data_IF_802617080119
#
_entry.id   IF_802617080119
#
_cell.length_a   1.000
_cell.length_b   1.000
_cell.length_c   1.000
_cell.angle_alpha   90.00
_cell.angle_beta   90.00
_cell.angle_gamma   90.00
#
_symmetry.space_group_name_H-M   'P 1'
#
loop_
_entity.id
_entity.type
_entity.pdbx_description
1 polymer ?
#
# COMPACT_ATOMS: atom_id res chain seq x y z
N UNK A 1 14.43 -37.14 2.30
CA UNK A 1 14.26 -35.96 3.37
C UNK A 1 13.14 -35.79 3.24
N UNK A 2 12.17 -35.84 4.51
CA UNK A 2 10.89 -35.85 4.97
C UNK A 2 10.13 -34.30 4.62
N UNK A 3 9.39 -34.72 3.77
CA UNK A 3 8.30 -33.27 3.73
C UNK A 3 7.70 -33.10 5.58
N UNK A 4 8.49 -32.03 5.85
CA UNK A 4 7.88 -31.58 7.49
C UNK A 4 6.51 -31.02 6.90
N UNK A 5 5.41 -31.47 6.40
CA UNK A 5 4.43 -30.74 6.28
C UNK A 5 4.23 -29.95 7.25
N UNK A 6 4.19 -28.05 6.90
CA UNK A 6 4.26 -27.22 7.68
C UNK A 6 2.29 -27.42 8.28
N UNK A 7 2.52 -27.45 9.87
CA UNK A 7 1.51 -27.44 10.76
C UNK A 7 0.42 -26.60 9.98
N UNK A 8 -0.90 -26.77 9.62
CA UNK A 8 -1.77 -25.88 9.20
C UNK A 8 -1.96 -24.92 10.27
N UNK A 9 -1.93 -24.66 11.27
CA UNK A 9 -2.67 -24.41 12.36
C UNK A 9 -1.67 -23.00 12.82
N UNK A 10 -0.34 -23.26 12.11
CA UNK A 10 0.86 -22.57 12.40
C UNK A 10 0.81 -21.24 11.17
N UNK A 11 0.65 -21.83 9.81
CA UNK A 11 0.44 -21.14 8.82
C UNK A 11 -0.82 -20.26 8.78
N UNK A 12 -2.22 -20.28 9.44
CA UNK A 12 -3.21 -19.78 9.45
C UNK A 12 -3.11 -18.45 10.48
N UNK A 13 -2.39 -18.93 11.68
CA UNK A 13 -1.84 -17.95 13.07
C UNK A 13 -0.68 -16.79 12.38
N UNK A 14 0.01 -16.84 11.52
CA UNK A 14 0.80 -16.36 10.89
C UNK A 14 0.14 -15.20 9.76
N UNK A 15 -0.60 -15.81 8.94
CA UNK A 15 -1.55 -15.21 7.26
C UNK A 15 -2.27 -14.09 8.39
N UNK A 16 -2.89 -14.42 9.54
CA UNK A 16 -3.80 -13.60 10.52
C UNK A 16 -2.97 -12.74 10.76
N UNK A 17 -1.70 -12.75 11.69
CA UNK A 17 -0.57 -11.72 11.96
C UNK A 17 -0.09 -11.15 10.61
N UNK A 18 0.49 -11.02 10.00
CA UNK A 18 0.55 -10.91 8.28
C UNK A 18 -0.94 -9.42 8.03
N UNK A 19 -1.79 -10.46 7.77
CA UNK A 19 -3.42 -8.84 7.45
C UNK A 19 -3.20 -7.86 8.47
N UNK A 20 -3.27 -8.23 9.70
CA UNK A 20 -3.61 -7.35 10.40
C UNK A 20 -2.16 -6.34 10.52
N UNK A 21 -0.91 -6.47 10.99
CA UNK A 21 0.00 -5.53 10.36
C UNK A 21 0.13 -5.15 8.99
N UNK A 22 -0.76 -5.62 7.81
CA UNK A 22 -0.98 -4.67 6.22
C UNK A 22 -2.14 -3.64 6.99
N UNK A 23 -3.11 -4.25 7.44
CA UNK A 23 -4.45 -3.66 8.05
C UNK A 23 -4.16 -2.11 8.71
N UNK A 24 -3.08 -2.52 9.82
CA UNK A 24 -2.74 -0.94 10.28
C UNK A 24 -1.37 -0.20 9.59
N UNK A 25 -1.05 -0.52 8.98
CA UNK A 25 -0.04 -0.02 8.04
C UNK A 25 -0.88 0.94 7.09
N UNK A 26 -1.80 0.08 6.39
CA UNK A 26 -2.59 0.84 5.03
C UNK A 26 -4.00 1.80 5.78
N UNK A 27 -4.24 1.29 7.31
CA UNK A 27 -4.98 2.42 7.55
C UNK A 27 -4.48 4.00 8.18
N UNK A 28 -3.14 4.18 8.66
CA UNK A 28 -2.34 4.90 8.82
C UNK A 28 -2.20 5.80 7.45
N UNK A 29 -1.42 4.97 6.49
CA UNK A 29 -1.13 5.99 5.16
C UNK A 29 -2.55 6.16 4.45
N UNK A 30 -3.58 5.66 4.99
CA UNK A 30 -4.73 5.59 4.13
C UNK A 30 -5.38 7.11 4.56
N UNK A 31 -5.37 7.07 6.12
CA UNK A 31 -5.96 8.24 7.02
C UNK A 31 -5.11 9.56 6.52
N UNK A 32 -4.46 9.47 6.13
CA UNK A 32 -3.78 10.87 5.87
C UNK A 32 -3.94 11.22 4.39
N UNK A 33 -4.20 10.43 3.56
CA UNK A 33 -4.74 10.51 1.98
C UNK A 33 -5.98 10.85 2.02
N UNK A 34 -7.38 10.17 2.83
CA UNK A 34 -8.72 10.77 2.89
C UNK A 34 -8.30 12.11 3.70
N UNK A 35 -7.59 12.23 4.37
CA UNK A 35 -7.94 13.86 5.22
C UNK A 35 -7.08 14.54 3.92
N UNK A 36 -6.83 14.98 3.32
CA UNK A 36 -5.31 15.17 2.49
C UNK A 36 -6.63 16.95 2.40
N UNK A 37 -7.31 16.97 2.12
CA UNK A 37 -8.06 18.43 1.76
C UNK A 37 -8.40 19.19 3.36
N UNK A 38 -8.61 18.27 4.58
CA UNK A 38 -8.31 18.93 5.44
C UNK A 38 -7.11 19.47 6.39
N UNK A 39 -6.24 18.88 5.81
CA UNK A 39 -4.64 18.83 6.55
C UNK A 39 -4.22 20.15 5.14
N UNK A 40 -4.60 20.19 4.11
CA UNK A 40 -4.00 21.34 3.28
C UNK A 40 -4.49 22.93 3.98
N UNK A 41 -5.80 22.47 4.39
CA UNK A 41 -6.51 23.86 4.58
C UNK A 41 -5.78 23.96 6.31
N UNK A 42 -5.17 23.15 7.18
CA UNK A 42 -4.72 23.60 8.44
C UNK A 42 -3.39 23.40 8.74
N UNK A 43 -2.43 23.06 8.00
CA UNK A 43 -1.15 23.10 7.61
C UNK A 43 -0.81 23.80 6.31
N UNK A 44 -0.85 23.78 5.68
CA UNK A 44 -0.57 24.96 4.69
C UNK A 44 -1.03 25.77 4.04
N UNK A 45 -0.72 27.19 4.38
CA UNK A 45 -1.66 28.25 4.41
C UNK A 45 -1.07 28.83 3.00
N UNK A 46 -1.63 28.36 2.12
CA UNK A 46 -1.58 29.34 0.69
C UNK A 46 -2.68 29.89 0.58
N UNK A 47 -2.39 31.04 -0.74
CA UNK A 47 -3.41 31.37 -1.57
C UNK A 47 -4.96 30.98 -2.30
N UNK A 48 -3.84 29.82 -2.65
CA UNK A 48 -4.55 29.00 -3.50
C UNK A 48 -5.01 27.13 -3.11
N UNK A 49 -6.06 27.13 -2.68
CA UNK A 49 -6.07 25.68 -2.64
C UNK A 49 -5.67 24.44 -3.39
N UNK A 50 -5.65 24.75 -4.63
CA UNK A 50 -4.96 23.69 -5.36
C UNK A 50 -3.38 23.68 -5.01
N UNK A 51 -2.95 24.84 -4.42
CA UNK A 51 -1.44 24.51 -4.14
C UNK A 51 -0.98 24.15 -2.81
N UNK A 52 -2.23 24.31 -1.65
CA UNK A 52 -2.22 23.80 -0.18
C UNK A 52 -2.49 22.18 -0.51
N UNK A 53 -3.45 21.44 -1.32
CA UNK A 53 -3.52 20.50 -1.37
C UNK A 53 -2.00 19.84 -2.06
N UNK A 54 -1.51 20.28 -2.99
CA UNK A 54 -0.12 20.00 -4.00
C UNK A 54 0.89 19.48 -2.94
N UNK A 55 0.95 20.64 -1.96
CA UNK A 55 1.77 20.82 -0.58
C UNK A 55 1.58 19.50 0.34
N UNK A 56 0.57 18.91 0.39
CA UNK A 56 -0.24 18.10 1.49
C UNK A 56 0.28 17.09 0.32
N UNK A 57 -0.04 16.68 -0.64
CA UNK A 57 0.43 15.50 -1.11
C UNK A 57 1.87 15.09 -1.79
N UNK A 58 2.74 16.77 -1.44
CA UNK A 58 4.39 16.18 -1.62
C UNK A 58 4.98 15.82 0.07
N UNK A 59 3.97 16.45 0.92
CA UNK A 59 4.38 15.49 2.41
C UNK A 59 3.83 14.01 2.17
N UNK A 60 3.04 13.61 2.11
CA UNK A 60 2.70 12.39 1.56
C UNK A 60 3.46 11.81 0.99
N UNK A 61 4.04 11.79 -0.03
CA UNK A 61 5.39 11.17 -0.92
C UNK A 61 6.60 11.36 -0.26
N UNK A 62 7.26 11.88 0.95
CA UNK A 62 8.24 12.22 1.24
C UNK A 62 8.07 11.01 1.98
N UNK A 63 7.09 10.68 2.84
CA UNK A 63 7.30 9.05 3.49
C UNK A 63 7.92 8.44 3.00
N UNK A 64 7.56 8.07 1.35
CA UNK A 64 7.95 6.70 0.77
C UNK A 64 9.03 6.78 0.08
N UNK A 65 9.76 7.83 0.21
CA UNK A 65 11.40 8.17 0.04
C UNK A 65 12.22 7.46 1.26
N UNK A 66 11.84 7.79 2.32
CA UNK A 66 12.04 7.65 4.07
C UNK A 66 11.92 5.50 4.04
N UNK A 67 11.06 4.89 3.27
CA UNK A 67 10.75 3.66 3.28
C UNK A 67 12.33 2.92 3.30
N UNK A 68 13.11 2.81 2.29
CA UNK A 68 14.26 2.49 1.70
C UNK A 68 15.34 2.62 3.16
N UNK A 69 15.86 3.76 3.48
CA UNK A 69 16.45 3.41 4.98
C UNK A 69 15.46 2.68 5.74
N UNK A 70 14.58 2.70 6.26
CA UNK A 70 13.57 2.23 7.01
C UNK A 70 14.04 0.56 6.91
N UNK A 71 13.22 0.29 5.72
CA UNK A 71 13.61 -1.08 5.33
C UNK A 71 15.40 -1.71 5.79
N UNK A 72 16.36 -1.28 5.54
CA UNK A 72 17.51 -1.31 5.85
C UNK A 72 17.91 -1.63 7.00
N UNK A 73 17.54 -0.11 8.24
CA UNK A 73 17.53 -0.44 9.59
C UNK A 73 16.86 -1.86 10.23
N UNK A 74 15.20 -1.63 9.53
CA UNK A 74 14.96 -2.50 10.40
C UNK A 74 14.93 -4.21 9.69
N UNK A 75 15.72 -4.04 8.67
CA UNK A 75 15.90 -5.20 7.94
C UNK A 75 17.36 -5.48 8.96
N UNK A 76 18.09 -5.05 9.26
CA UNK A 76 19.25 -5.27 9.95
C UNK A 76 18.83 -5.66 11.47
N UNK A 77 18.16 -4.88 11.65
CA UNK A 77 17.56 -5.03 13.42
C UNK A 77 17.27 -6.45 13.93
N UNK A 78 16.14 -6.48 12.51
CA UNK A 78 15.35 -8.05 12.41
C UNK A 78 16.16 -8.93 12.72
N UNK A 79 17.35 -9.21 11.64
CA UNK A 79 18.40 -10.04 11.32
C UNK A 79 19.51 -10.41 12.80
N UNK A 80 19.73 -9.07 13.58
CA UNK A 80 20.44 -9.16 14.84
C UNK A 80 19.71 -9.38 16.08
N UNK A 81 18.61 -8.68 16.28
CA UNK A 81 17.89 -8.65 17.58
C UNK A 81 16.39 -9.60 17.43
N UNK A 82 16.27 -10.49 16.35
CA UNK A 82 15.11 -11.34 16.33
C UNK A 82 13.97 -9.99 15.38
N UNK A 83 13.32 -11.05 14.48
CA UNK A 83 12.32 -10.10 13.48
C UNK A 83 10.95 -9.77 14.59
N UNK A 84 10.37 -10.43 15.49
CA UNK A 84 9.67 -10.02 16.28
C UNK A 84 9.47 -8.43 16.82
N UNK A 85 11.00 -8.34 17.58
CA UNK A 85 11.56 -6.78 18.28
C UNK A 85 11.31 -6.12 16.74
N UNK A 86 11.64 -5.91 15.71
CA UNK A 86 12.20 -5.30 14.25
C UNK A 86 10.42 -4.54 14.24
N UNK A 87 9.79 -5.77 13.79
CA UNK A 87 8.32 -5.29 13.84
C UNK A 87 7.72 -4.91 14.95
N UNK A 88 7.92 -4.76 15.93
CA UNK A 88 7.16 -4.39 17.19
C UNK A 88 7.88 -2.81 17.17
N UNK A 89 9.29 -2.54 16.97
CA UNK A 89 9.51 -1.02 16.48
C UNK A 89 8.88 -0.22 15.76
N UNK A 90 8.47 -1.11 14.76
CA UNK A 90 8.24 -0.61 13.40
C UNK A 90 6.58 0.05 13.77
N UNK A 91 5.82 -0.87 13.97
CA UNK A 91 4.45 -0.55 14.38
C UNK A 91 4.04 0.83 15.68
N UNK A 92 5.03 0.50 16.39
CA UNK A 92 4.77 1.87 17.85
C UNK A 92 5.48 3.28 17.23
N UNK A 93 6.68 2.73 16.21
CA UNK A 93 7.09 4.07 15.49
C UNK A 93 5.71 4.96 15.01
N UNK A 94 5.21 3.91 13.99
CA UNK A 94 4.41 4.16 13.17
C UNK A 94 3.05 4.54 13.95
N UNK A 95 2.58 3.78 15.24
CA UNK A 95 1.46 4.54 15.83
C UNK A 95 1.80 5.72 16.37
N UNK A 96 3.16 5.83 16.86
CA UNK A 96 3.02 7.48 17.63
C UNK A 96 3.38 8.51 16.41
N UNK A 97 4.10 7.95 15.43
CA UNK A 97 4.05 9.27 14.42
C UNK A 97 2.69 9.41 13.70
N UNK A 98 1.53 8.79 13.36
CA UNK A 98 0.16 9.31 12.99
C UNK A 98 -0.65 9.55 14.44
N UNK A 99 -0.18 9.24 15.50
CA UNK A 99 -1.35 10.13 16.91
C UNK A 99 -0.63 11.53 16.82
N UNK A 100 0.48 11.64 16.38
CA UNK A 100 1.72 12.88 16.77
C UNK A 100 0.66 13.76 15.64
N UNK A 101 0.38 13.31 14.51
CA UNK A 101 -0.22 14.26 13.35
C UNK A 101 -1.35 14.87 13.81
N UNK A 102 -2.31 14.01 14.96
CA UNK A 102 -3.71 14.33 15.57
C UNK A 102 -3.30 15.46 16.42
N UNK A 103 -2.28 15.43 17.02
CA UNK A 103 -1.52 16.48 18.26
C UNK A 103 -1.48 17.96 17.97
N UNK A 104 -0.85 17.71 16.67
CA UNK A 104 -0.24 19.22 16.39
C UNK A 104 -0.91 20.38 16.14
N UNK A 105 -1.07 21.27 16.74
CA UNK A 105 -1.79 22.79 16.52
C UNK A 105 -1.91 23.03 15.02
N UNK A 106 -2.85 24.03 14.84
CA UNK A 106 -2.58 24.27 13.54
C UNK A 106 -1.53 25.58 12.85
N UNK A 107 -1.71 25.63 11.73
CA UNK A 107 -0.52 26.62 11.39
C UNK A 107 -1.28 28.32 11.66
N UNK A 108 -2.34 28.30 12.09
CA UNK A 108 -2.81 29.71 12.33
C UNK A 108 -1.81 29.83 14.34
N UNK A 109 -1.68 28.58 14.39
CA UNK A 109 -0.80 28.55 16.32
C UNK A 109 0.44 28.72 16.12
N UNK A 110 1.02 27.76 14.94
CA UNK A 110 2.65 27.22 15.47
C UNK A 110 3.50 27.50 14.17
N UNK A 111 2.52 28.53 13.64
CA UNK A 111 3.32 29.01 12.01
C UNK A 111 3.76 27.92 11.16
N UNK A 112 5.05 28.21 10.79
CA UNK A 112 5.76 26.67 10.13
C UNK A 112 6.13 25.96 10.80
N UNK A 113 6.41 25.92 11.69
CA UNK A 113 6.53 24.46 12.99
C UNK A 113 5.74 23.59 13.05
N UNK A 114 4.04 23.96 12.60
CA UNK A 114 3.16 23.01 12.18
C UNK A 114 3.60 22.18 10.92
N UNK A 115 3.43 22.73 10.32
CA UNK A 115 4.14 21.78 8.82
C UNK A 115 5.06 21.58 8.81
N UNK A 116 6.46 21.72 9.39
CA UNK A 116 7.76 21.14 9.82
C UNK A 116 7.54 19.94 10.76
N UNK A 117 6.48 19.81 11.84
CA UNK A 117 6.03 18.58 12.98
C UNK A 117 5.40 17.49 11.92
N UNK A 118 4.15 17.95 10.97
CA UNK A 118 3.40 17.35 10.30
C UNK A 118 4.40 16.23 8.86
N UNK A 119 5.51 16.85 8.41
CA UNK A 119 6.41 16.67 7.59
C UNK A 119 7.52 15.68 8.43
N UNK A 120 7.72 15.63 9.67
CA UNK A 120 8.68 14.90 10.11
C UNK A 120 7.75 14.22 10.89
N UNK A 121 6.58 13.84 11.45
CA UNK A 121 5.80 12.81 11.57
C UNK A 121 5.44 11.68 9.92
N UNK A 122 5.56 12.29 8.67
CA UNK A 122 5.25 11.30 7.74
C UNK A 122 6.52 10.86 7.66
N UNK A 123 7.93 11.65 7.64
CA UNK A 123 9.53 11.22 7.66
C UNK A 123 9.46 9.75 8.31
N UNK A 124 8.56 9.88 10.09
CA UNK A 124 8.80 8.46 10.85
C UNK A 124 7.76 7.52 10.51
N UNK A 125 6.50 7.88 9.43
CA UNK A 125 5.69 6.95 9.40
C UNK A 125 6.11 5.85 8.07
N UNK A 126 7.03 6.79 7.27
CA UNK A 126 7.52 6.47 5.97
C UNK A 126 8.43 5.49 6.32
N UNK A 127 9.64 5.54 7.01
CA UNK A 127 10.95 4.99 8.20
C UNK A 127 10.41 4.07 8.68
N UNK A 128 9.46 3.78 9.65
CA UNK A 128 8.67 2.85 9.93
C UNK A 128 8.37 1.66 8.64
N UNK A 129 7.29 2.10 8.00
CA UNK A 129 6.42 1.20 6.55
C UNK A 129 7.43 0.65 5.83
N UNK A 130 8.93 0.73 6.09
CA UNK A 130 10.05 0.16 5.08
C UNK A 130 10.37 -1.48 5.32
N UNK A 131 10.23 -1.50 6.53
CA UNK A 131 10.59 -3.73 7.11
C UNK A 131 9.48 -3.97 7.19
N UNK A 132 8.06 -3.88 6.21
CA UNK A 132 6.82 -5.19 6.75
C UNK A 132 6.68 -5.41 5.75
N UNK A 133 6.51 -5.09 4.87
CA UNK A 133 5.06 -5.89 3.84
C UNK A 133 6.30 -7.33 2.85
N UNK A 134 7.45 -6.96 2.70
CA UNK A 134 8.35 -8.07 2.40
C UNK A 134 8.38 -9.34 2.62
N UNK A 135 8.39 -9.39 4.48
CA UNK A 135 8.25 -10.42 4.91
C UNK A 135 7.37 -11.40 4.88
N UNK A 136 6.13 -11.07 5.41
CA UNK A 136 4.96 -11.50 5.60
C UNK A 136 4.55 -11.99 3.74
N UNK A 137 4.83 -11.13 2.86
CA UNK A 137 4.66 -12.01 1.06
C UNK A 137 5.31 -13.21 1.10
N UNK A 138 6.44 -12.96 0.83
CA UNK A 138 7.74 -14.03 1.06
C UNK A 138 7.38 -15.30 2.06
N UNK A 139 7.46 -15.06 2.97
CA UNK A 139 7.08 -16.43 4.05
C UNK A 139 5.82 -16.91 3.63
N UNK A 140 4.20 -16.01 3.15
CA UNK A 140 3.63 -16.92 2.88
C UNK A 140 3.49 -17.71 1.49
N UNK A 141 4.49 -17.03 0.61
CA UNK A 141 4.30 -17.38 -0.31
C UNK A 141 5.22 -18.85 -0.83
N UNK A 142 6.05 -19.07 0.33
CA UNK A 142 7.00 -20.08 0.80
C UNK A 142 6.31 -21.18 1.05
N UNK A 143 5.28 -21.12 2.14
CA UNK A 143 4.40 -22.07 2.61
C UNK A 143 3.15 -22.66 1.80
N UNK A 144 3.29 -21.83 1.07
CA UNK A 144 1.84 -22.16 0.10
C UNK A 144 2.19 -23.42 -0.76
N UNK A 145 1.76 -24.37 -1.40
CA UNK A 145 1.40 -25.46 -2.09
C UNK A 145 1.56 -24.29 -3.72
N UNK A 146 2.52 -25.07 -4.37
CA UNK A 146 2.37 -24.44 -5.52
C UNK A 146 0.79 -23.77 -6.48
N UNK A 147 0.37 -25.29 -6.29
CA UNK A 147 -1.29 -24.82 -7.29
C UNK A 147 -2.61 -23.95 -6.29
N UNK A 148 -1.91 -23.14 -4.90
CA UNK A 148 -2.66 -22.16 -4.57
C UNK A 148 -1.94 -21.19 -4.31
N UNK A 149 -0.93 -21.12 -4.61
CA UNK A 149 0.22 -20.00 -4.24
C UNK A 149 -0.71 -18.80 -4.14
N UNK A 150 -1.14 -18.43 -5.25
CA UNK A 150 -1.47 -16.90 -5.62
C UNK A 150 -2.86 -16.88 -4.49
N UNK A 151 -4.02 -18.19 -4.73
CA UNK A 151 -5.13 -17.68 -3.64
C UNK A 151 -4.72 -17.84 -2.47
N UNK A 152 -3.39 -18.38 -1.48
CA UNK A 152 -3.30 -17.89 -0.34
C UNK A 152 -2.55 -16.65 0.03
N UNK A 153 -1.52 -16.07 -0.81
CA UNK A 153 -0.81 -15.24 -1.16
C UNK A 153 -2.15 -13.63 -1.33
N UNK A 154 -2.78 -13.94 -2.10
CA UNK A 154 -3.86 -12.67 -2.04
C UNK A 154 -4.46 -12.29 -0.56
N UNK A 155 -4.58 -12.95 0.36
CA UNK A 155 -4.83 -12.80 1.45
C UNK A 155 -4.11 -11.71 2.34
N UNK A 156 -3.41 -11.87 2.07
CA UNK A 156 -1.87 -10.79 2.85
C UNK A 156 -2.38 -9.59 2.19
N UNK A 157 -2.59 -9.57 0.64
CA UNK A 157 -2.85 -8.08 0.09
C UNK A 157 -3.97 -7.68 0.04
N UNK A 158 -5.23 -8.44 0.62
CA UNK A 158 -6.26 -8.15 1.09
C UNK A 158 -6.06 -6.57 2.36
N UNK A 159 -5.57 -7.17 3.14
CA UNK A 159 -4.97 -6.43 3.95
C UNK A 159 -4.81 -5.45 4.03
N UNK A 160 -4.59 -4.94 2.96
CA UNK A 160 -3.77 -3.38 2.16
C UNK A 160 -5.68 -2.83 1.70
N UNK A 161 -6.14 -3.07 1.37
CA UNK A 161 -7.36 -2.42 0.74
C UNK A 161 -8.66 -2.57 2.77
N UNK A 162 -8.71 -3.70 2.90
CA UNK A 162 -8.65 -3.69 4.35
C UNK A 162 -8.39 -2.63 5.37
N UNK A 163 -7.48 -1.92 5.67
CA UNK A 163 -6.76 -1.29 6.08
C UNK A 163 -7.42 0.55 5.59
N UNK A 164 -7.00 0.51 4.25
CA UNK A 164 -7.76 1.60 3.29
C UNK A 164 -9.17 1.42 3.39
N UNK A 165 -10.32 0.72 3.60
CA UNK A 165 -11.19 0.79 3.76
C UNK A 165 -11.51 1.00 5.63
N UNK A 166 -11.02 0.45 6.21
CA UNK A 166 -11.06 0.81 7.53
C UNK A 166 -10.91 2.77 7.91
N UNK A 167 -9.88 2.93 7.49
CA UNK A 167 -9.65 4.32 7.20
C UNK A 167 -10.48 5.61 6.46
N UNK A 168 -11.67 4.73 5.34
CA UNK A 168 -12.06 5.44 4.69
C UNK A 168 -13.56 5.35 5.41
N UNK A 169 -13.90 3.85 5.88
CA UNK A 169 -15.35 4.02 7.28
C UNK A 169 -15.01 5.16 7.92
N UNK A 170 -14.11 5.00 8.99
CA UNK A 170 -13.81 6.17 10.04
C UNK A 170 -13.91 7.56 9.23
N UNK A 171 -13.55 7.91 8.17
CA UNK A 171 -13.67 9.81 7.24
C UNK A 171 -15.01 9.56 7.28
N UNK A 172 -15.82 8.44 6.98
CA UNK A 172 -17.13 8.87 6.47
C UNK A 172 -17.82 8.60 7.47
N UNK A 173 -17.89 8.16 8.00
CA UNK A 173 -18.49 8.22 10.06
C UNK A 173 -18.27 9.35 10.53
N UNK A 174 -17.14 10.31 10.46
CA UNK A 174 -16.45 11.20 10.48
C UNK A 174 -17.55 12.09 10.16
N UNK A 175 -17.46 12.51 8.98
CA UNK A 175 -17.82 13.55 7.96
C UNK A 175 -19.73 13.23 8.33
N UNK A 176 -20.01 12.42 8.41
CA UNK A 176 -21.74 12.36 8.92
C UNK A 176 -21.86 12.18 10.21
N UNK A 177 -21.36 11.95 11.23
CA UNK A 177 -21.68 12.35 12.42
C UNK A 177 -21.72 14.11 13.18
N UNK A 178 -20.69 14.92 12.48
CA UNK A 178 -20.39 15.93 13.26
C UNK A 178 -20.58 17.01 11.46
N UNK A 179 -20.82 18.28 12.16
CA UNK A 179 -21.15 19.37 11.41
C UNK A 179 -19.55 19.89 11.29
N UNK A 180 -19.75 20.47 9.77
CA UNK A 180 -19.01 20.88 8.94
C UNK A 180 -17.80 22.04 9.94
N UNK A 181 -18.52 23.06 10.47
CA UNK A 181 -17.85 23.61 11.61
C UNK A 181 -16.88 22.98 12.57
N UNK A 182 -17.65 21.92 13.30
CA UNK A 182 -16.66 20.97 14.53
C UNK A 182 -15.71 20.13 13.70
N UNK A 183 -16.05 19.81 12.15
CA UNK A 183 -14.88 18.63 11.16
C UNK A 183 -13.46 19.55 11.55
N UNK A 184 -13.77 20.91 10.76
CA UNK A 184 -12.88 21.88 10.62
C UNK A 184 -11.97 22.17 11.88
N UNK A 185 -13.00 22.87 12.73
CA UNK A 185 -12.14 22.97 14.02
C UNK A 185 -11.65 21.77 14.88
N UNK A 186 -12.04 20.56 15.29
CA UNK A 186 -11.14 19.44 16.03
C UNK A 186 -11.49 18.34 15.46
N UNK A 187 -12.85 17.85 15.21
CA UNK A 187 -13.03 16.43 14.63
C UNK A 187 -11.96 15.47 14.05
N UNK A 188 -11.41 16.40 12.75
CA UNK A 188 -10.28 15.66 11.82
C UNK A 188 -9.28 15.17 12.39
N UNK A 189 -9.09 15.51 13.53
CA UNK A 189 -7.66 14.77 14.77
C UNK A 189 -8.14 13.18 14.87
N UNK A 190 -9.78 13.42 15.56
CA UNK A 190 -10.08 11.53 15.69
C UNK A 190 -9.20 10.61 15.12
N UNK A 191 -9.72 10.31 13.53
CA UNK A 191 -9.09 9.49 12.86
C UNK A 191 -7.34 9.34 12.72
N UNK A 192 -6.54 10.10 13.50
CA UNK A 192 -5.35 10.17 14.27
C UNK A 192 -4.92 9.40 15.22
N UNK A 193 -5.71 10.42 15.91
CA UNK A 193 -5.88 10.13 17.38
C UNK A 193 -6.25 8.15 17.38
N UNK A 194 -7.34 7.71 16.68
CA UNK A 194 -7.40 6.19 16.73
C UNK A 194 -6.21 5.52 16.62
N UNK A 195 -5.17 6.29 15.67
CA UNK A 195 -4.22 4.94 15.65
C UNK A 195 -3.53 4.61 16.43
N UNK A 196 -3.36 5.38 18.09
CA UNK A 196 -3.35 5.45 19.10
C UNK A 196 -3.46 3.88 19.71
N UNK A 197 -4.95 3.41 19.32
CA UNK A 197 -6.21 2.39 19.97
C UNK A 197 -5.45 0.97 19.15
N UNK A 198 -5.32 1.46 17.99
CA UNK A 198 -5.03 0.62 16.84
C UNK A 198 -3.63 0.27 16.31
N UNK A 199 -2.63 0.95 16.80
CA UNK A 199 -1.16 0.44 17.67
C UNK A 199 -1.03 -0.04 18.92
N UNK A 200 -1.94 0.35 19.67
CA UNK A 200 -2.24 -0.62 21.40
C UNK A 200 -2.39 -2.43 20.46
N UNK A 201 -3.29 -2.04 19.44
CA UNK A 201 -3.98 -3.73 19.42
C UNK A 201 -2.88 -4.33 18.58
N UNK A 202 -2.21 -4.03 17.52
CA UNK A 202 -1.34 -4.06 16.80
C UNK A 202 0.17 -4.88 18.09
N UNK A 203 0.51 -3.81 18.68
CA UNK A 203 1.10 -4.55 19.56
C UNK A 203 0.90 -5.42 20.76
N UNK A 204 -0.12 -5.60 21.15
CA UNK A 204 -0.48 -6.79 21.57
C UNK A 204 -0.99 -7.62 20.69
N UNK A 205 -0.82 -7.95 19.80
CA UNK A 205 -1.08 -9.12 19.05
C UNK A 205 0.18 -9.52 18.37
N UNK A 206 1.44 -8.71 18.41
CA UNK A 206 2.84 -9.39 17.99
C UNK A 206 3.23 -9.60 19.24
N UNK A 207 3.08 -9.46 20.60
CA UNK A 207 3.67 -9.48 21.93
C UNK A 207 3.68 -11.18 22.18
N UNK A 208 2.36 -11.86 21.45
CA UNK A 208 1.32 -13.07 21.35
C UNK A 208 2.64 -13.79 20.59
N UNK A 209 2.85 -13.55 19.28
CA UNK A 209 3.73 -14.47 18.58
C UNK A 209 4.89 -14.22 18.83
N UNK A 210 5.58 -15.92 18.69
CA UNK A 210 6.63 -16.50 18.19
C UNK A 210 7.47 -15.87 17.94
N UNK A 211 8.92 -15.81 18.16
CA UNK A 211 10.02 -15.80 16.98
C UNK A 211 9.87 -16.96 16.03
N UNK A 212 10.61 -16.06 14.80
CA UNK A 212 10.22 -17.15 13.16
C UNK A 212 11.46 -18.14 13.12
N UNK A 213 11.21 -19.49 13.33
CA UNK A 213 11.61 -20.77 13.22
C UNK A 213 13.05 -20.52 12.65
N UNK A 214 13.44 -19.91 11.88
CA UNK A 214 14.67 -19.30 11.13
C UNK A 214 15.23 -18.42 12.01
N UNK A 215 14.87 -17.81 12.65
CA UNK A 215 15.62 -16.81 13.70
C UNK A 215 16.35 -17.55 14.41
N UNK A 216 15.43 -18.72 14.99
CA UNK A 216 16.03 -19.64 16.14
C UNK A 216 16.89 -20.65 15.65
N UNK A 217 16.57 -20.99 14.26
CA UNK A 217 17.69 -22.19 13.73
C UNK A 217 18.93 -21.80 13.45
N UNK A 218 18.69 -20.26 13.18
CA UNK A 218 19.99 -19.63 12.70
C UNK A 218 20.57 -18.91 14.26
N UNK A 219 20.04 -18.54 15.32
CA UNK A 219 20.49 -18.56 16.46
C UNK A 219 21.58 -19.92 16.93
N UNK A 220 21.19 -21.23 16.66
CA UNK A 220 21.22 -22.33 17.14
C UNK A 220 22.44 -22.95 16.46
N UNK A 221 22.92 -22.72 14.90
CA UNK A 221 24.15 -22.87 14.14
C UNK A 221 24.91 -21.57 14.18
N UNK A 222 25.44 -22.15 14.63
CA UNK A 222 27.13 -21.42 14.71
C UNK A 222 27.93 -21.09 13.55
N UNK A 223 27.41 -21.83 12.08
CA UNK A 223 27.90 -21.66 10.90
C UNK A 223 27.08 -21.09 9.82
N UNK A 224 26.05 -20.27 9.88
CA UNK A 224 25.50 -19.71 8.74
C UNK A 224 26.34 -18.29 8.50
N UNK A 225 26.97 -18.16 7.46
CA UNK A 225 27.30 -17.09 7.17
C UNK A 225 26.27 -16.30 6.39
N UNK A 226 25.75 -15.20 7.28
CA UNK A 226 24.87 -13.80 6.62
C UNK A 226 25.42 -13.64 5.81
N UNK A 227 25.33 -13.62 4.57
CA UNK A 227 25.52 -12.94 3.90
C UNK A 227 25.79 -11.59 3.59
N UNK A 228 26.89 -11.13 3.74
CA UNK A 228 27.78 -9.88 4.64
C UNK A 228 27.00 -8.43 3.69
N UNK A 229 26.92 -8.36 2.38
CA UNK A 229 26.02 -7.45 1.29
C UNK A 229 25.13 -8.22 0.48
N UNK A 230 23.61 -8.57 1.33
CA UNK A 230 22.77 -8.84 0.32
C UNK A 230 22.15 -8.05 -0.85
N UNK A 231 22.45 -7.10 -0.43
CA UNK A 231 21.64 -5.72 -1.41
C UNK A 231 22.29 -5.88 -2.65
N UNK A 232 23.83 -5.76 -2.19
CA UNK A 232 24.70 -5.49 -3.58
C UNK A 232 24.74 -6.81 -4.43
N UNK A 233 24.31 -7.87 -3.95
CA UNK A 233 24.29 -9.20 -4.36
C UNK A 233 23.02 -9.78 -5.71
N UNK A 234 22.03 -8.99 -5.00
CA UNK A 234 21.16 -8.84 -5.74
C UNK A 234 20.54 -7.73 -7.03
N UNK A 235 21.49 -7.00 -6.60
CA UNK A 235 21.80 -5.88 -7.89
C UNK A 235 22.30 -5.91 -8.85
N UNK A 236 23.33 -6.70 -8.64
CA UNK A 236 24.26 -7.61 -9.77
C UNK A 236 24.14 -8.57 -10.41
N UNK A 237 23.00 -9.53 -9.71
CA UNK A 237 23.11 -10.89 -10.33
C UNK A 237 21.19 -11.18 -10.57
N UNK A 238 20.61 -10.13 -10.02
CA UNK A 238 19.11 -10.65 -10.23
C UNK A 238 18.51 -8.54 -10.66
N UNK A 239 19.14 -7.65 -10.81
CA UNK A 239 18.71 -6.82 -11.76
C UNK A 239 17.73 -6.46 -12.63
N UNK A 240 17.54 -7.77 -13.79
CA UNK A 240 16.44 -7.80 -15.13
C UNK A 240 15.10 -8.00 -14.20
N UNK A 241 15.29 -9.02 -12.97
CA UNK A 241 13.89 -9.33 -12.06
C UNK A 241 13.37 -8.46 -11.63
N UNK A 242 14.52 -7.61 -10.78
CA UNK A 242 13.88 -6.38 -10.28
C UNK A 242 13.25 -5.58 -11.28
N UNK A 243 13.43 -4.86 -11.94
CA UNK A 243 12.97 -4.33 -13.18
C UNK A 243 11.84 -4.76 -13.75
N UNK A 244 11.72 -5.82 -14.18
CA UNK A 244 10.36 -6.43 -14.25
C UNK A 244 9.25 -6.19 -13.01
N UNK A 245 9.78 -6.50 -11.95
CA UNK A 245 8.74 -6.72 -10.91
C UNK A 245 8.84 -5.10 -11.16
N UNK A 246 8.97 -3.89 -10.62
CA UNK A 246 9.11 -2.80 -10.78
C UNK A 246 7.96 -2.44 -11.57
N UNK A 247 7.75 -2.99 -13.22
CA UNK A 247 7.01 -2.82 -13.77
C UNK A 247 5.54 -3.41 -14.02
N UNK A 248 5.97 -4.44 -13.60
CA UNK A 248 4.41 -5.60 -13.14
C UNK A 248 3.57 -4.99 -11.99
N UNK A 249 4.37 -4.02 -10.92
CA UNK A 249 3.68 -3.52 -9.81
C UNK A 249 3.41 -2.19 -10.00
N UNK A 250 3.37 -1.28 -11.32
CA UNK A 250 3.15 -0.15 -11.81
C UNK A 250 2.14 0.44 -11.85
N UNK A 251 1.26 -0.66 -12.38
CA UNK A 251 -0.39 -0.47 -11.89
C UNK A 251 -0.78 -0.71 -10.53
N UNK A 252 -0.29 -1.51 -10.30
CA UNK A 252 -0.34 -2.06 -8.57
C UNK A 252 -0.99 -1.03 -7.38
N UNK A 253 0.32 -0.37 -7.68
CA UNK A 253 1.10 0.82 -6.46
C UNK A 253 0.09 2.21 -7.14
N UNK A 254 0.79 2.67 -8.04
CA UNK A 254 -0.06 3.72 -9.04
C UNK A 254 -1.23 3.38 -8.75
N UNK A 255 -1.97 2.50 -9.16
CA UNK A 255 -3.50 2.22 -9.46
C UNK A 255 -4.12 2.62 -7.95
N UNK A 256 -3.44 1.69 -7.04
CA UNK A 256 -4.00 2.22 -5.90
C UNK A 256 -4.53 3.57 -5.17
N UNK A 257 -3.79 3.93 -5.19
CA UNK A 257 -2.98 5.31 -5.07
C UNK A 257 -3.72 6.29 -5.75
N UNK A 258 -4.28 6.20 -6.82
CA UNK A 258 -4.64 7.06 -7.72
C UNK A 258 -6.22 6.90 -7.59
N UNK A 259 -6.62 5.35 -7.66
CA UNK A 259 -8.18 5.01 -7.66
C UNK A 259 -8.57 4.86 -6.35
N UNK A 260 -7.71 4.30 -5.09
CA UNK A 260 -8.31 4.06 -3.78
C UNK A 260 -8.71 5.26 -3.15
N UNK A 261 -7.17 5.82 -3.10
CA UNK A 261 -7.22 7.10 -2.37
C UNK A 261 -7.27 7.99 -2.55
N UNK A 262 -6.60 8.91 -3.94
CA UNK A 262 -6.47 10.30 -4.42
C UNK A 262 -7.79 10.38 -5.01
N UNK A 263 -8.81 9.32 -5.26
CA UNK A 263 -9.93 9.46 -5.94
C UNK A 263 -11.31 10.30 -4.58
N UNK A 264 -10.69 9.75 -3.84
CA UNK A 264 -11.69 11.01 -2.34
C UNK A 264 -11.71 12.23 -2.44
N UNK A 265 -10.70 12.56 -2.43
CA UNK A 265 -9.93 14.27 -3.00
C UNK A 265 -10.69 14.60 -4.45
N UNK A 266 -10.72 13.90 -5.20
CA UNK A 266 -11.16 13.95 -6.97
C UNK A 266 -12.63 14.30 -6.77
N UNK A 267 -13.14 13.18 -5.72
CA UNK A 267 -14.47 14.29 -6.29
C UNK A 267 -15.31 14.81 -5.42
N UNK A 268 -14.11 15.62 -4.69
CA UNK A 268 -14.68 16.71 -3.84
C UNK A 268 -14.10 17.81 -4.63
N UNK A 269 -12.97 17.63 -5.34
CA UNK A 269 -12.39 19.23 -6.07
C UNK A 269 -12.87 19.24 -7.13
N UNK A 270 -12.76 17.79 -8.13
CA UNK A 270 -13.17 18.40 -9.55
C UNK A 270 -14.41 17.84 -9.59
N UNK A 271 -14.94 16.86 -9.32
CA UNK A 271 -16.40 16.04 -9.23
C UNK A 271 -17.46 16.98 -8.56
N UNK A 272 -17.20 18.44 -7.90
CA UNK A 272 -18.07 18.81 -7.13
C UNK A 272 -18.95 18.35 -6.16
N UNK A 273 -18.24 16.94 -5.29
CA UNK A 273 -18.96 16.14 -4.42
C UNK A 273 -18.74 16.02 -3.26
N UNK A 274 -20.14 15.95 -2.11
CA UNK A 274 -19.74 16.14 -0.48
C UNK A 274 -18.50 15.04 -0.16
N UNK A 275 -17.67 15.48 0.87
CA UNK A 275 -17.43 14.12 1.53
C UNK A 275 -17.81 12.58 2.11
N UNK A 276 -18.81 13.28 2.57
CA UNK A 276 -19.20 11.34 2.63
C UNK A 276 -20.05 10.98 1.54
N UNK A 277 -20.35 11.81 0.43
CA UNK A 277 -20.61 11.34 -1.08
C UNK A 277 -19.07 10.47 -1.07
N UNK A 278 -18.22 11.24 -1.44
CA UNK A 278 -16.72 10.77 -1.88
C UNK A 278 -16.00 9.32 -1.16
N UNK A 279 -16.10 9.14 0.29
CA UNK A 279 -16.17 8.55 0.94
C UNK A 279 -17.10 7.04 1.14
N UNK A 280 -18.12 7.81 1.15
CA UNK A 280 -19.30 6.39 0.09
C UNK A 280 -18.53 5.61 -0.53
N UNK A 281 -18.56 5.97 -1.78
CA UNK A 281 -17.84 5.72 -3.27
C UNK A 281 -17.18 5.16 -2.95
N UNK A 282 -15.64 5.57 -2.08
CA UNK A 282 -14.34 4.73 -1.90
C UNK A 282 -14.67 3.58 -1.24
N UNK A 283 -15.05 3.49 -0.23
CA UNK A 283 -15.93 2.66 1.32
C UNK A 283 -16.21 1.17 -0.02
N UNK A 284 -17.24 1.08 -1.03
CA UNK A 284 -17.95 0.46 -1.73
C UNK A 284 -16.42 -0.14 -2.74
N UNK A 285 -15.93 1.14 -3.17
CA UNK A 285 -14.65 0.67 -4.29
C UNK A 285 -13.75 -0.41 -3.41
N UNK A 286 -13.38 0.03 -2.28
CA UNK A 286 -12.34 -0.50 -1.36
C UNK A 286 -12.97 -2.13 -1.28
N UNK A 287 -14.25 -2.40 -0.83
CA UNK A 287 -15.26 -3.62 -0.88
C UNK A 287 -15.08 -4.23 -2.16
N UNK A 288 -14.90 -3.67 -3.15
CA UNK A 288 -15.09 -3.87 -5.14
C UNK A 288 -13.74 -4.75 -5.21
N UNK A 289 -12.76 -4.23 -4.33
CA UNK A 289 -10.72 -4.80 -4.33
C UNK A 289 -11.16 -5.82 -3.63
N UNK A 290 -11.44 -5.80 -1.93
CA UNK A 290 -11.22 -6.37 -1.33
C UNK A 290 -12.24 -7.83 -2.08
N UNK A 291 -13.03 -7.71 -2.81
CA UNK A 291 -13.66 -9.29 -3.00
C UNK A 291 -12.58 -9.94 -4.57
N UNK A 292 -11.90 -8.65 -5.29
CA UNK A 292 -11.24 -9.08 -6.59
C UNK A 292 -9.98 -9.96 -6.45
N UNK A 293 -9.79 -9.80 -5.31
CA UNK A 293 -8.31 -10.23 -4.99
C UNK A 293 -8.00 -11.49 -4.92
N UNK A 294 -9.22 -12.51 -4.16
CA UNK A 294 -9.17 -13.79 -4.12
C UNK A 294 -9.36 -14.24 -5.11
N UNK A 295 -10.48 -13.66 -5.86
CA UNK A 295 -10.91 -14.18 -7.33
C UNK A 295 -9.57 -14.22 -7.90
N UNK A 296 -8.73 -13.32 -8.25
CA UNK A 296 -7.71 -13.09 -9.36
C UNK A 296 -6.61 -14.19 -8.28
N UNK A 297 -6.46 -14.43 -7.31
CA UNK A 297 -5.70 -15.57 -6.62
C UNK A 297 -5.92 -16.91 -7.30
N UNK A 298 -7.12 -17.56 -6.77
CA UNK A 298 -7.82 -18.74 -7.42
C UNK A 298 -8.20 -18.46 -9.13
N UNK A 299 -8.54 -17.87 -10.19
CA UNK A 299 -8.28 -17.66 -11.10
C UNK A 299 -6.66 -17.74 -11.78
N UNK A 300 -5.98 -16.91 -11.16
CA UNK A 300 -4.84 -16.96 -11.16
C UNK A 300 -3.94 -18.52 -10.92
N UNK A 301 -4.06 -19.07 -10.09
CA UNK A 301 -3.54 -20.30 -10.07
C UNK A 301 -4.73 -21.62 -11.02
N UNK A 302 -5.83 -21.04 -11.62
CA UNK A 302 -6.40 -22.29 -12.62
C UNK A 302 -5.36 -21.80 -14.16
N UNK A 303 -5.76 -20.64 -14.37
CA UNK A 303 -5.38 -20.04 -15.80
C UNK A 303 -3.70 -19.36 -16.45
N UNK A 304 -3.34 -19.73 -15.19
CA UNK A 304 -1.88 -18.70 -15.19
C UNK A 304 -2.03 -17.46 -14.82
N UNK A 305 -0.84 -16.81 -14.29
CA UNK A 305 -0.52 -15.68 -13.85
C UNK A 305 -0.51 -14.52 -15.02
N UNK A 306 0.01 -14.36 -16.23
CA UNK A 306 0.09 -13.63 -17.59
C UNK A 306 -1.65 -13.08 -18.11
N UNK A 307 -2.29 -14.10 -18.06
CA UNK A 307 -3.45 -13.62 -18.55
C UNK A 307 -4.00 -12.65 -17.89
N UNK A 308 -4.13 -13.33 -16.17
CA UNK A 308 -4.61 -12.03 -15.36
C UNK A 308 -4.06 -10.43 -15.34
N UNK A 309 -2.64 -10.81 -15.56
CA UNK A 309 -2.04 -9.27 -15.62
C UNK A 309 -2.79 -8.74 -17.08
N UNK A 310 -2.19 -9.68 -18.21
CA UNK A 310 -2.97 -8.56 -19.52
C UNK A 310 -4.65 -8.44 -19.32
N UNK A 311 -5.45 -8.79 -18.64
CA UNK A 311 -6.78 -8.74 -18.97
C UNK A 311 -6.63 -7.53 -17.89
N UNK A 312 -6.19 -7.31 -16.28
CA UNK A 312 -6.96 -6.88 -15.57
C UNK A 312 -5.93 -5.40 -15.69
N UNK A 313 -4.68 -5.09 -16.30
CA UNK A 313 -4.02 -4.21 -16.83
C UNK A 313 -4.37 -3.47 -18.15
N UNK A 314 -5.26 -4.23 -19.24
CA UNK A 314 -5.55 -3.86 -19.88
C UNK A 314 -6.83 -2.98 -20.32
N UNK A 315 -7.48 -3.91 -19.51
CA UNK A 315 -9.05 -3.50 -19.28
C UNK A 315 -8.98 -1.87 -18.27
N UNK A 316 -8.27 -1.98 -17.37
CA UNK A 316 -7.62 -0.95 -16.47
C UNK A 316 -7.25 0.32 -17.69
N UNK A 317 -6.28 0.23 -18.46
CA UNK A 317 -6.03 1.10 -19.25
C UNK A 317 -7.21 1.34 -20.26
N UNK A 318 -7.77 0.85 -21.01
CA UNK A 318 -9.63 1.47 -21.50
C UNK A 318 -10.67 2.05 -20.89
N UNK A 319 -10.53 1.65 -19.01
CA UNK A 319 -11.75 2.53 -18.81
C UNK A 319 -11.43 3.45 -17.69
N UNK A 320 -9.75 3.79 -17.95
CA UNK A 320 -9.73 4.87 -17.00
C UNK A 320 -10.14 6.02 -17.31
N UNK A 321 -9.78 6.32 -18.62
CA UNK A 321 -10.28 7.62 -19.25
C UNK A 321 -12.00 8.03 -19.13
N UNK A 322 -12.76 6.94 -19.53
CA UNK A 322 -14.35 6.94 -19.47
C UNK A 322 -14.67 6.79 -17.77
N UNK A 323 -13.95 6.16 -17.06
CA UNK A 323 -14.45 6.19 -15.61
C UNK A 323 -14.12 7.83 -14.60
N UNK A 324 -13.13 8.03 -14.91
CA UNK A 324 -12.65 9.92 -14.63
C UNK A 324 -14.00 10.66 -15.10
N UNK A 325 -14.20 10.65 -15.97
CA UNK A 325 -15.28 11.12 -16.96
C UNK A 325 -16.71 11.20 -16.37
N UNK A 326 -16.66 10.27 -15.64
CA UNK A 326 -18.28 9.54 -14.98
C UNK A 326 -17.83 9.74 -13.85
N UNK A 327 -16.94 9.51 -13.18
CA UNK A 327 -16.79 10.27 -11.59
C UNK A 327 -16.46 11.89 -11.51
N UNK A 328 -16.49 12.76 -12.13
CA UNK A 328 -16.85 14.29 -12.63
C UNK A 328 -18.14 14.22 -13.26
N UNK A 329 -18.54 13.89 -13.81
CA UNK A 329 -19.37 14.86 -14.86
C UNK A 329 -20.77 13.55 -14.55
N UNK A 330 -20.64 11.98 -14.57
CA UNK A 330 -21.97 11.68 -14.14
C UNK A 330 -23.09 11.53 -13.00
N UNK A 331 -24.10 10.51 -13.26
CA UNK A 331 -24.91 10.80 -11.98
C UNK A 331 -24.18 10.02 -10.37
N UNK A 332 -24.63 10.21 -9.15
CA UNK A 332 -23.98 9.45 -8.15
C UNK A 332 -23.40 8.16 -8.43
N UNK A 333 -24.72 7.37 -8.73
CA UNK A 333 -24.59 6.00 -8.84
C UNK A 333 -23.50 5.65 -10.22
N UNK A 334 -23.26 5.82 -11.34
CA UNK A 334 -22.61 6.05 -12.35
C UNK A 334 -20.60 6.06 -12.13
N UNK A 335 -20.55 7.44 -10.78
CA UNK A 335 -19.61 7.64 -10.32
C UNK A 335 -18.62 6.54 -9.50
N UNK A 336 -19.94 5.82 -8.66
CA UNK A 336 -19.53 4.95 -7.94
C UNK A 336 -18.99 3.90 -8.15
N UNK A 337 -19.79 3.08 -9.73
CA UNK A 337 -19.57 2.32 -10.22
C UNK A 337 -18.33 2.49 -10.99
N UNK A 338 -18.30 3.51 -11.43
CA UNK A 338 -16.67 3.64 -12.53
C UNK A 338 -15.60 3.57 -11.35
N UNK A 339 -15.37 4.43 -10.04
CA UNK A 339 -14.44 3.65 -9.00
C UNK A 339 -14.08 2.40 -8.85
N UNK A 340 -15.64 1.93 -8.79
CA UNK A 340 -15.50 0.71 -8.13
C UNK A 340 -14.99 -0.21 -9.46
N UNK A 341 -15.09 0.07 -10.65
CA UNK A 341 -14.64 -0.47 -11.78
C UNK A 341 -13.25 -0.62 -11.76
N UNK A 342 -12.65 0.67 -11.70
CA UNK A 342 -11.14 0.53 -11.82
C UNK A 342 -10.50 0.10 -10.20
N UNK A 343 -11.04 0.06 -9.44
CA UNK A 343 -10.50 -0.66 -7.83
C UNK A 343 -10.45 -2.26 -8.46
N UNK A 344 -11.54 -2.70 -8.54
CA UNK A 344 -11.92 -4.16 -9.03
C UNK A 344 -10.61 -4.84 -9.86
N UNK A 345 -10.36 -4.44 -10.89
CA UNK A 345 -9.55 -4.48 -12.19
C UNK A 345 -8.28 -4.42 -11.89
N UNK A 346 -8.05 -3.32 -10.63
CA UNK A 346 -6.51 -3.45 -10.41
C UNK A 346 -6.22 -4.11 -9.07
N UNK A 347 -7.27 -4.57 -8.57
CA UNK A 347 -6.96 -5.78 -7.65
C UNK A 347 -7.27 -7.13 -8.29
N UNK A 348 -7.62 -7.45 -9.49
CA UNK A 348 -7.58 -8.53 -10.28
C UNK A 348 -5.88 -8.93 -10.27
N UNK A 349 -5.22 -7.56 -10.99
CA UNK A 349 -3.63 -7.56 -11.21
C UNK A 349 -2.93 -7.60 -9.84
N UNK A 350 -3.32 -7.26 -8.51
CA UNK A 350 -2.46 -7.15 -7.29
C UNK A 350 -3.12 -8.92 -6.89
N UNK A 351 -3.94 -9.35 -6.71
CA UNK A 351 -4.13 -10.56 -6.06
C UNK A 351 -3.49 -11.67 -6.80
N UNK A 352 -2.72 -11.67 -7.86
CA UNK A 352 -1.80 -12.70 -8.67
C UNK A 352 0.11 -12.17 -8.13
N UNK A 353 -0.06 -10.40 -8.18
CA UNK A 353 1.12 -10.45 -7.97
C UNK A 353 2.54 -10.59 -6.86
N UNK A 354 1.95 -11.06 -6.08
CA UNK A 354 3.38 -11.63 -5.25
C UNK A 354 3.37 -12.83 -5.03
N UNK A 355 2.71 -13.84 -5.29
CA UNK A 355 2.93 -15.69 -5.99
C UNK A 355 3.76 -14.88 -7.15
N UNK A 356 3.34 -13.82 -8.00
CA UNK A 356 4.47 -14.04 -9.26
C UNK A 356 5.91 -13.86 -8.71
N UNK A 357 5.69 -12.51 -7.93
CA UNK A 357 6.86 -12.57 -7.83
C UNK A 357 8.16 -13.16 -6.89
N UNK A 358 7.64 -14.14 -5.98
CA UNK A 358 7.75 -15.32 -5.29
C UNK A 358 8.55 -15.92 -6.25
N UNK A 359 7.77 -16.24 -7.24
CA UNK A 359 8.28 -16.99 -8.67
C UNK A 359 9.08 -16.50 -9.39
N UNK A 360 9.30 -15.42 -9.82
CA UNK A 360 10.63 -14.73 -10.29
C UNK A 360 11.83 -15.11 -10.08
N UNK A 361 11.95 -14.88 -8.30
CA UNK A 361 12.93 -14.82 -7.76
C UNK A 361 13.69 -15.75 -7.21
N UNK A 362 15.03 -16.46 -7.25
CA UNK A 362 15.46 -17.46 -6.55
C UNK A 362 15.52 -16.93 -5.01
N UNK A 363 15.57 -18.29 -4.22
CA UNK A 363 15.24 -18.10 -2.86
C UNK A 363 16.40 -17.46 -2.13
N UNK A 364 17.66 -17.23 -2.71
CA UNK A 364 18.82 -16.54 -2.26
C UNK A 364 18.70 -14.73 -2.40
N UNK A 365 17.66 -14.53 -3.32
CA UNK A 365 17.14 -13.12 -3.66
C UNK A 365 15.73 -12.89 -3.24
N UNK A 366 15.21 -13.60 -3.26
CA UNK A 366 13.99 -13.68 -2.72
C UNK A 366 13.39 -12.19 -2.03
N UNK A 367 14.02 -12.67 -1.05
CA UNK A 367 13.06 -11.58 0.37
C UNK A 367 13.46 -10.37 -0.34
N UNK A 368 15.16 -10.00 -0.51
CA UNK A 368 15.67 -8.77 -1.07
C UNK A 368 14.77 -8.35 -2.09
N UNK A 369 14.85 -8.96 -3.66
CA UNK A 369 14.34 -8.63 -4.53
C UNK A 369 12.80 -7.83 -4.60
N UNK A 370 12.16 -8.89 -3.79
CA UNK A 370 10.69 -8.60 -3.68
C UNK A 370 10.65 -7.58 -2.86
N UNK A 371 11.26 -7.27 -1.59
CA UNK A 371 11.32 -6.34 -0.87
C UNK A 371 11.92 -4.42 -1.77
N UNK A 372 12.54 -5.02 -2.25
CA UNK A 372 13.51 -3.84 -3.15
C UNK A 372 12.94 -2.98 -3.99
N UNK A 373 12.04 -3.99 -4.91
CA UNK A 373 11.26 -3.85 -6.34
C UNK A 373 10.20 -3.08 -5.67
N UNK A 374 9.82 -3.45 -4.65
CA UNK A 374 8.29 -2.54 -4.13
C UNK A 374 8.76 -1.71 -3.50
N UNK A 375 9.35 -1.33 -2.88
CA UNK A 375 9.80 -0.21 -2.26
C UNK A 375 10.05 0.57 -3.38
N UNK A 376 11.11 0.18 -4.50
CA UNK A 376 11.01 1.06 -5.19
C UNK A 376 9.82 1.70 -6.33
N UNK A 377 8.98 0.38 -6.47
CA UNK A 377 7.93 0.96 -7.00
C UNK A 377 6.81 1.98 -5.99
N UNK A 378 6.79 1.68 -4.68
CA UNK A 378 5.86 2.34 -4.15
C UNK A 378 6.99 3.87 -3.93
N UNK A 379 7.99 4.37 -4.12
CA UNK A 379 8.88 5.61 -4.03
C UNK A 379 8.43 6.32 -5.31
N UNK A 380 8.15 5.38 -6.38
CA UNK A 380 8.50 6.23 -7.65
C UNK A 380 6.92 6.15 -8.27
N UNK A 381 6.32 5.65 -7.87
CA UNK A 381 4.88 5.31 -8.73
C UNK A 381 3.79 5.05 -7.63
N UNK A 382 3.82 5.17 -6.55
CA UNK A 382 2.76 4.86 -5.45
C UNK A 382 2.51 6.47 -4.33
N UNK A 383 3.38 6.78 -3.91
CA UNK A 383 3.77 7.95 -2.74
C UNK A 383 3.41 8.94 -3.68
N UNK A 384 4.00 8.99 -5.25
CA UNK A 384 3.70 10.27 -5.43
C UNK A 384 2.96 10.56 -6.71
N UNK A 385 1.85 9.39 -6.62
CA UNK A 385 0.85 9.10 -7.71
C UNK A 385 -0.27 10.80 -7.23
N UNK A 386 -0.73 10.48 -6.01
CA UNK A 386 -1.60 11.81 -5.77
C UNK A 386 -0.95 13.27 -6.00
N UNK A 387 0.27 13.24 -5.59
CA UNK A 387 1.11 14.52 -6.10
C UNK A 387 1.21 14.55 -7.32
N UNK A 388 1.71 13.75 -8.51
CA UNK A 388 1.44 14.00 -9.69
C UNK A 388 -0.05 14.10 -10.24
N UNK A 389 -1.09 13.25 -10.18
CA UNK A 389 -2.51 13.67 -10.18
C UNK A 389 -2.43 14.76 -10.16
N UNK A 390 -2.15 15.71 -8.97
CA UNK A 390 -2.56 17.35 -8.18
C UNK A 390 -1.78 17.92 -9.18
N UNK A 391 -0.11 17.74 -9.78
CA UNK A 391 0.20 18.49 -10.20
C UNK A 391 -0.26 18.70 -11.66
N UNK A 392 -0.61 17.14 -12.08
CA UNK A 392 -1.30 17.10 -13.56
C UNK A 392 -2.17 17.96 -13.64
N UNK A 393 -3.40 18.20 -13.21
CA UNK A 393 -4.50 18.78 -12.97
C UNK A 393 -3.61 20.44 -13.36
N UNK A 394 -2.97 21.20 -12.14
CA UNK A 394 -2.98 22.59 -12.01
C UNK A 394 -1.65 23.08 -12.98
N UNK A 395 -0.94 22.35 -13.50
CA UNK A 395 -0.28 22.37 -14.70
C UNK A 395 -0.99 22.65 -16.22
N UNK A 396 -1.71 21.02 -16.45
CA UNK A 396 -2.49 21.17 -17.66
C UNK A 396 -3.58 22.02 -18.07
N UNK A 397 -4.12 21.91 -16.85
CA UNK A 397 -5.50 22.62 -16.59
C UNK A 397 -6.55 21.84 -16.77
N UNK A 398 -6.51 20.31 -16.58
CA UNK A 398 -6.82 19.17 -17.30
C UNK A 398 -7.22 18.39 -16.07
N UNK A 399 -8.75 18.28 -16.16
CA UNK A 399 -9.27 17.47 -14.92
C UNK A 399 -9.23 16.24 -15.10
N UNK A 400 -9.08 15.95 -16.17
CA UNK A 400 -8.89 14.51 -16.44
C UNK A 400 -7.61 13.67 -16.25
N UNK A 401 -6.28 15.13 -16.46
CA UNK A 401 -5.14 14.65 -16.45
C UNK A 401 -4.73 13.19 -15.65
N UNK A 402 -5.26 12.93 -14.43
CA UNK A 402 -5.51 12.05 -13.11
C UNK A 402 -5.87 10.38 -13.90
N UNK A 403 -6.07 10.45 -15.18
CA UNK A 403 -6.86 9.33 -15.67
C UNK A 403 -5.68 8.73 -16.54
N UNK A 404 -4.48 9.85 -17.05
CA UNK A 404 -3.42 9.75 -17.71
C UNK A 404 -2.08 9.00 -17.08
N UNK A 405 -1.92 9.42 -16.40
CA UNK A 405 -1.54 8.97 -15.05
C UNK A 405 -1.58 7.06 -14.87
N UNK A 406 -3.60 6.97 -14.77
CA UNK A 406 -3.67 5.58 -14.41
C UNK A 406 -3.21 5.03 -15.97
N UNK A 407 -3.34 5.72 -16.95
CA UNK A 407 -3.57 4.72 -18.30
C UNK A 407 -2.17 4.05 -18.62
N UNK A 408 -0.52 4.78 -18.27
CA UNK A 408 0.36 4.89 -18.30
C UNK A 408 1.41 4.00 -17.81
N UNK A 409 0.58 3.72 -15.92
CA UNK A 409 1.22 3.12 -15.47
C UNK A 409 0.22 1.13 -15.67
N UNK A 410 -0.36 1.60 -15.99
CA UNK A 410 -1.44 -0.08 -16.66
C UNK A 410 -0.82 -0.48 -18.16
N UNK A 411 -0.44 0.66 -18.70
CA UNK A 411 0.78 0.33 -20.13
C UNK A 411 1.72 -0.24 -19.72
N UNK A 412 2.14 0.41 -18.75
CA UNK A 412 3.66 -0.22 -18.15
C UNK A 412 3.49 -1.74 -17.44
N UNK A 413 2.57 -2.01 -16.60
CA UNK A 413 2.32 -3.26 -16.34
C UNK A 413 1.98 -4.07 -17.56
N UNK A 414 1.16 -3.96 -18.00
CA UNK A 414 0.48 -4.62 -19.73
C UNK A 414 1.74 -4.84 -20.72
N UNK A 415 2.65 -4.33 -21.18
CA UNK A 415 3.99 -4.16 -21.96
C UNK A 415 4.91 -5.12 -20.57
N UNK A 416 5.34 -4.62 -19.32
CA UNK A 416 6.26 -5.77 -18.67
C UNK A 416 5.72 -7.00 -19.10
N UNK A 417 4.28 -7.70 -18.86
CA UNK A 417 3.78 -8.64 -18.55
C UNK A 417 3.71 -9.23 -19.91
N UNK A 418 4.24 -8.75 -21.05
CA UNK A 418 5.10 -9.86 -22.19
C UNK A 418 6.13 -10.79 -22.25
N UNK A 419 7.34 -9.54 -21.36
CA UNK A 419 8.45 -10.14 -20.87
C UNK A 419 8.52 -11.24 -19.40
N UNK A 420 7.10 -11.49 -19.33
CA UNK A 420 6.34 -12.06 -17.85
C UNK A 420 6.99 -13.88 -18.54
N UNK A 421 7.24 -14.76 -17.93
CA UNK A 421 7.55 -16.02 -18.56
C UNK A 421 5.73 -16.40 -17.47
N UNK A 422 5.44 -17.41 -18.00
CA UNK A 422 3.85 -18.29 -16.83
C UNK A 422 4.74 -18.68 -15.56
N UNK A 423 4.49 -18.48 -14.72
CA UNK A 423 4.96 -19.07 -13.34
C UNK A 423 4.00 -20.04 -13.03
N UNK A 424 2.67 -20.14 -13.08
CA UNK A 424 1.87 -21.45 -12.83
C UNK A 424 2.26 -22.39 -12.42
N UNK A 425 2.03 -22.96 -11.02
CA UNK A 425 2.80 -24.49 -10.76
C UNK A 425 4.33 -24.72 -10.92
N UNK A 426 4.97 -23.90 -11.00
CA UNK A 426 6.87 -23.91 -10.57
C UNK A 426 7.06 -23.81 -9.51
N UNK A 427 7.75 -24.79 -9.27
CA UNK A 427 8.21 -25.07 -7.74
C UNK A 427 9.06 -23.72 -7.37
N UNK A 428 9.20 -23.15 -6.54
CA UNK A 428 10.00 -22.42 -5.82
C UNK A 428 11.64 -22.22 -5.84
N UNK A 429 12.35 -21.69 -7.14
CA UNK A 429 13.72 -22.10 -7.45
C UNK A 429 14.41 -21.86 -6.26
N UNK A 430 15.02 -23.26 -5.37
CA UNK A 430 16.57 -23.26 -4.48
C UNK A 430 17.22 -21.57 -4.82
#
# INVERSE_FOLDING_TARGET
MSEAAANPASTLKVIRAAILGTVVEYYDFGIYGYMATLLAAHFFVESDPNSALLSTFAAFAVAFFLRAPGGILFGHMGDKYGRKKALTWTILLMAVATTGIGLIPSYATLGIWATCLLVLCRCLQGFAAGGELGGANAFVSEHAPAHRRAFQTSFVNTGTYLGSLAASLVALVLTSAVSEDTLHDWAWRIPFLLSAVIGLIGLYIRRQLPETEQFEAVQESDSVEVAKYPIADVFTHAWRQIVLVIFLGALIVGGYYVAGVYAASYLQTEGGRSADFAFTSTCIAMVAAVISLPIAGYVGDRIGRRPVFFFGSGITALISLPAFMVMRDGSPVAAVLAQCSLTFFIGLVNGVSFATYAEIFRARYRYSGIAMSNNVTNMALGGTAPFIATLLISTTDNNLAPAGYLIATALMTFIATFFLKETRGTELQL
#
